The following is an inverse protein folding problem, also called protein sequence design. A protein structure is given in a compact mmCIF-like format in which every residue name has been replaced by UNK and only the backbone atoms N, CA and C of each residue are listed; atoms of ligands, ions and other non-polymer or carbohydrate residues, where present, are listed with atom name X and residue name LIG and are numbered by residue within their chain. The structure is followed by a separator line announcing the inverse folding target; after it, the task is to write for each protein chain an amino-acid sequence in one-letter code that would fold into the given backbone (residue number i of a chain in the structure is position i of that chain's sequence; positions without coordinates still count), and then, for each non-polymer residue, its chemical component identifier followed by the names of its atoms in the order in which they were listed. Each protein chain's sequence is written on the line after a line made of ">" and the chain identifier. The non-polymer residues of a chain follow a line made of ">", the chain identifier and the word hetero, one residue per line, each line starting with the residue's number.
data_IF_329950046220
#
_entry.id   IF_329950046220
#
_cell.length_a   1.000
_cell.length_b   1.000
_cell.length_c   1.000
_cell.angle_alpha   90.00
_cell.angle_beta   90.00
_cell.angle_gamma   90.00
#
_symmetry.space_group_name_H-M   'P 1'
#
loop_
_entity.id
_entity.type
_entity.pdbx_description
1 polymer ?
#
# COMPACT_ATOMS: atom_id res chain seq x y z
N UNK A 1 33.41 68.97 14.90
CA UNK A 1 33.43 67.96 15.11
C UNK A 1 31.58 67.02 15.48
N UNK A 2 31.28 66.24 14.68
CA UNK A 2 30.09 65.29 15.05
C UNK A 2 30.44 65.39 13.39
N UNK A 3 30.20 63.61 13.20
CA UNK A 3 29.92 62.74 11.79
C UNK A 3 28.51 62.03 12.16
N UNK A 4 27.87 62.10 11.55
CA UNK A 4 26.34 61.28 10.88
C UNK A 4 26.69 60.59 10.66
N UNK A 5 26.35 59.27 11.28
CA UNK A 5 26.36 57.82 11.21
C UNK A 5 24.83 57.76 10.74
N UNK A 6 24.53 57.60 9.43
CA UNK A 6 23.33 56.80 9.57
C UNK A 6 24.01 55.33 8.70
N UNK A 7 22.74 54.62 9.18
CA UNK A 7 23.09 53.44 9.01
C UNK A 7 21.72 52.30 9.31
N UNK A 8 20.65 52.55 9.08
CA UNK A 8 20.41 51.67 7.82
C UNK A 8 19.52 50.23 8.71
N UNK A 9 18.39 50.53 8.67
CA UNK A 9 17.28 48.89 8.92
C UNK A 9 17.70 47.78 7.82
N UNK A 10 18.20 46.96 8.43
CA UNK A 10 18.25 45.54 7.35
C UNK A 10 17.99 44.26 8.10
N UNK A 11 16.74 44.51 8.60
CA UNK A 11 16.31 43.50 9.84
C UNK A 11 14.59 42.45 9.24
N UNK A 12 13.75 43.34 7.93
CA UNK A 12 12.92 42.82 7.88
C UNK A 12 12.92 41.53 6.88
N UNK A 13 13.75 42.09 5.36
CA UNK A 13 13.56 40.69 4.22
C UNK A 13 13.93 39.95 4.70
N UNK A 14 15.17 39.47 5.30
CA UNK A 14 15.28 38.02 5.28
C UNK A 14 14.64 37.18 6.85
N UNK A 15 14.04 37.90 7.38
CA UNK A 15 13.08 37.12 8.55
C UNK A 15 11.98 36.90 7.87
N UNK A 16 11.10 37.38 6.99
CA UNK A 16 10.16 37.55 6.17
C UNK A 16 10.00 36.27 5.51
N UNK A 17 11.50 35.91 4.63
CA UNK A 17 12.14 34.84 3.56
C UNK A 17 12.57 33.50 4.33
N UNK A 18 12.80 33.78 5.55
CA UNK A 18 13.23 32.34 6.84
C UNK A 18 11.56 31.73 7.03
N UNK A 19 11.14 32.52 7.10
CA UNK A 19 9.78 32.33 7.99
C UNK A 19 8.14 31.82 6.78
N UNK A 20 8.83 32.19 5.46
CA UNK A 20 8.28 31.25 4.56
C UNK A 20 8.82 30.06 4.03
N UNK A 21 10.19 30.08 3.82
CA UNK A 21 10.94 28.54 3.55
C UNK A 21 10.73 27.82 5.00
N UNK A 22 10.42 28.16 5.93
CA UNK A 22 10.16 27.33 6.73
C UNK A 22 8.73 26.78 6.75
N UNK A 23 7.51 27.72 7.03
CA UNK A 23 5.94 27.45 6.17
C UNK A 23 6.21 26.37 5.25
N UNK A 24 6.62 26.71 4.04
CA UNK A 24 6.69 25.87 2.79
C UNK A 24 7.21 24.38 3.22
N UNK A 25 8.19 24.23 3.90
CA UNK A 25 8.63 23.20 4.27
C UNK A 25 7.63 21.98 5.36
N UNK A 26 6.92 23.05 6.35
CA UNK A 26 6.27 22.45 7.61
C UNK A 26 5.41 21.72 6.91
N UNK A 27 4.35 22.47 5.76
CA UNK A 27 2.77 22.17 4.75
C UNK A 27 3.58 20.98 3.98
N UNK A 28 4.93 21.13 3.19
CA UNK A 28 5.08 19.97 2.69
C UNK A 28 5.15 18.40 3.24
N UNK A 29 6.07 18.44 4.66
CA UNK A 29 6.32 17.69 5.60
C UNK A 29 4.57 17.31 6.19
N UNK A 30 4.03 18.07 6.61
CA UNK A 30 2.83 17.70 7.07
C UNK A 30 1.53 16.85 5.63
N UNK A 31 2.05 17.47 4.39
CA UNK A 31 1.37 16.59 3.24
C UNK A 31 1.89 15.31 3.08
N UNK A 32 3.08 15.06 3.09
CA UNK A 32 4.06 13.81 3.55
C UNK A 32 3.82 12.86 4.46
N UNK A 33 2.94 13.39 5.52
CA UNK A 33 2.35 12.94 6.78
C UNK A 33 1.24 12.48 6.98
N UNK A 34 0.49 13.26 6.17
CA UNK A 34 -1.32 13.38 6.11
C UNK A 34 -1.09 12.05 5.19
N UNK A 35 -0.39 11.87 3.64
CA UNK A 35 -0.58 10.82 2.87
C UNK A 35 0.09 9.48 3.50
N UNK A 36 0.83 9.32 4.58
CA UNK A 36 1.44 8.27 5.19
C UNK A 36 0.60 7.75 6.23
N UNK A 37 -0.69 8.63 6.62
CA UNK A 37 -1.78 8.10 7.89
C UNK A 37 -2.90 8.34 6.80
N UNK A 38 -2.99 8.04 5.91
CA UNK A 38 -4.38 7.69 4.98
C UNK A 38 -4.10 6.01 4.71
N UNK A 39 -4.32 5.39 5.51
CA UNK A 39 -4.28 3.75 5.61
C UNK A 39 -5.85 3.42 4.36
N UNK A 40 -5.31 2.79 3.86
CA UNK A 40 -5.60 1.90 2.72
C UNK A 40 -6.51 0.65 3.14
N UNK A 41 -7.66 0.80 3.79
CA UNK A 41 -8.52 -0.79 4.08
C UNK A 41 -9.62 -1.37 2.82
N UNK A 42 -9.01 -0.95 2.10
CA UNK A 42 -10.11 -1.16 0.48
C UNK A 42 -9.18 -2.50 0.00
N UNK A 43 -10.46 -3.53 -0.50
CA UNK A 43 -9.64 -4.25 -1.44
C UNK A 43 -9.94 -4.17 -2.73
N UNK A 44 -8.51 -4.10 -3.27
CA UNK A 44 -9.13 -3.93 -5.01
C UNK A 44 -9.49 -4.88 -5.26
N UNK A 45 -10.52 -4.75 -6.68
CA UNK A 45 -10.65 -5.82 -7.81
C UNK A 45 -9.92 -6.05 -9.13
N UNK A 46 -9.21 -6.99 -9.03
CA UNK A 46 -8.46 -6.87 -10.68
C UNK A 46 -9.03 -7.82 -11.62
N UNK A 47 -8.94 -6.92 -12.43
CA UNK A 47 -9.20 -7.45 -14.15
C UNK A 47 -7.97 -7.50 -15.15
N UNK A 48 -8.21 -7.43 -16.46
CA UNK A 48 -7.33 -7.84 -17.31
C UNK A 48 -6.64 -6.00 -17.81
N UNK A 49 -7.80 -5.03 -17.46
CA UNK A 49 -7.52 -3.79 -17.65
C UNK A 49 -6.69 -2.90 -17.34
N UNK A 50 -6.55 -3.23 -15.41
CA UNK A 50 -5.77 -2.52 -14.21
C UNK A 50 -5.04 -3.37 -14.19
N UNK A 51 -4.66 -4.96 -13.93
CA UNK A 51 -3.94 -5.50 -13.33
C UNK A 51 -2.38 -5.57 -13.66
N UNK A 52 -1.71 -4.67 -14.78
CA UNK A 52 -0.61 -3.87 -14.98
C UNK A 52 -0.63 -3.16 -14.40
N UNK A 53 -1.02 -2.36 -13.90
CA UNK A 53 -0.95 -0.74 -13.25
C UNK A 53 -1.05 -1.04 -11.49
N UNK A 54 -2.30 -2.03 -11.39
CA UNK A 54 -1.75 -2.50 -9.76
C UNK A 54 -0.97 -2.62 -9.00
N UNK A 55 -0.23 -4.21 -10.15
CA UNK A 55 1.00 -4.48 -9.55
C UNK A 55 2.49 -3.63 -9.53
N UNK A 56 2.48 -2.48 -10.38
CA UNK A 56 3.56 -1.26 -10.79
C UNK A 56 3.13 -0.03 -9.31
N UNK A 57 1.59 0.08 -8.95
CA UNK A 57 1.46 1.27 -8.12
C UNK A 57 1.57 0.61 -6.53
N UNK A 58 1.56 -0.76 -6.63
CA UNK A 58 1.51 -1.51 -5.47
C UNK A 58 2.19 -2.33 -5.34
N UNK A 59 3.75 -2.42 -4.79
CA UNK A 59 4.83 -3.24 -4.66
C UNK A 59 4.72 -4.11 -3.92
N UNK A 60 4.05 -4.04 -2.63
CA UNK A 60 3.47 -4.44 -1.95
C UNK A 60 2.21 -4.88 -1.65
N UNK A 61 1.76 -6.35 -1.83
CA UNK A 61 0.15 -6.24 -2.82
C UNK A 61 0.33 -7.84 -2.23
N UNK A 62 -0.83 -8.01 -1.16
CA UNK A 62 -1.51 -9.39 -1.63
C UNK A 62 -2.41 -9.51 -2.67
N UNK A 63 -2.53 -11.14 -3.45
CA UNK A 63 -3.53 -11.33 -4.58
C UNK A 63 -4.25 -12.54 -3.94
N UNK A 64 -5.53 -12.12 -3.46
CA UNK A 64 -5.94 -13.75 -3.31
C UNK A 64 -6.62 -14.38 -4.72
N UNK A 65 -6.13 -15.13 -5.81
CA UNK A 65 -6.90 -15.43 -6.80
C UNK A 65 -8.61 -16.62 -6.59
N UNK A 66 -9.64 -16.32 -6.79
CA UNK A 66 -10.64 -17.00 -5.98
C UNK A 66 -11.99 -17.39 -7.23
N UNK A 67 -12.93 -17.95 -6.78
CA UNK A 67 -14.20 -17.90 -7.66
C UNK A 67 -15.76 -18.28 -6.63
N UNK A 68 -16.55 -17.45 -7.27
CA UNK A 68 -18.13 -17.54 -6.36
C UNK A 68 -18.49 -18.81 -6.14
N UNK A 69 -18.18 -20.12 -6.90
CA UNK A 69 -18.51 -21.16 -6.31
C UNK A 69 -17.16 -22.00 -5.65
N UNK A 70 -16.32 -21.38 -5.26
CA UNK A 70 -15.60 -22.15 -4.28
C UNK A 70 -15.99 -21.65 -2.99
N UNK A 71 -16.31 -23.20 -2.68
CA UNK A 71 -16.36 -23.02 -0.69
C UNK A 71 -15.46 -22.72 0.22
N UNK A 72 -14.09 -22.49 0.29
CA UNK A 72 -12.88 -22.34 0.79
C UNK A 72 -12.95 -20.93 0.54
N UNK A 73 -13.06 -20.51 -0.56
CA UNK A 73 -13.03 -18.73 -0.99
C UNK A 73 -13.52 -18.25 -0.30
N UNK A 74 -15.06 -18.60 -0.14
CA UNK A 74 -16.21 -17.51 0.06
C UNK A 74 -15.58 -17.84 2.05
N UNK A 75 -15.05 -18.68 2.76
CA UNK A 75 -14.38 -19.15 4.26
C UNK A 75 -13.14 -18.29 4.22
N UNK A 76 -12.41 -17.76 3.14
CA UNK A 76 -11.12 -17.00 3.12
C UNK A 76 -11.46 -15.28 3.15
N UNK A 77 -12.55 -15.42 2.08
CA UNK A 77 -12.60 -13.98 2.25
C UNK A 77 -13.46 -12.53 2.91
N UNK A 78 -13.88 -13.34 4.27
CA UNK A 78 -13.95 -12.31 5.41
C UNK A 78 -12.59 -11.99 6.31
N UNK A 79 -11.86 -13.29 5.84
CA UNK A 79 -10.11 -13.12 6.73
C UNK A 79 -9.40 -12.24 6.10
N UNK A 80 -9.86 -12.33 5.25
CA UNK A 80 -8.55 -11.40 3.61
C UNK A 80 -8.81 -9.84 4.05
N UNK A 81 -10.44 -9.61 4.33
CA UNK A 81 -11.09 -8.52 4.44
C UNK A 81 -10.71 -7.58 5.93
N UNK A 82 -10.59 -8.53 6.87
CA UNK A 82 -10.11 -8.29 8.26
C UNK A 82 -8.50 -7.98 8.22
N UNK A 83 -8.00 -8.83 7.24
CA UNK A 83 -6.38 -8.29 7.23
C UNK A 83 -5.90 -7.48 6.70
N UNK A 84 -6.60 -6.78 5.84
CA UNK A 84 -6.69 -5.73 4.67
C UNK A 84 -6.70 -4.53 5.71
N UNK A 85 -7.91 -4.21 6.15
CA UNK A 85 -7.87 -3.79 7.68
C UNK A 85 -6.65 -3.39 8.66
N UNK A 86 -6.10 -4.43 9.23
CA UNK A 86 -4.82 -4.44 10.16
C UNK A 86 -3.56 -4.09 9.29
N UNK A 87 -3.72 -4.10 8.04
CA UNK A 87 -2.28 -4.04 7.60
C UNK A 87 -2.44 -2.65 6.48
N UNK A 88 -3.45 -1.85 6.87
CA UNK A 88 -3.79 -1.20 5.70
C UNK A 88 -2.42 0.23 5.78
N UNK A 89 -1.87 0.35 6.45
CA UNK A 89 -0.59 1.07 6.33
C UNK A 89 0.57 0.52 6.17
N UNK A 90 0.51 -0.58 4.70
CA UNK A 90 1.76 -0.62 4.28
C UNK A 90 1.94 -1.84 3.46
N UNK A 91 0.47 -2.55 3.22
CA UNK A 91 0.33 -3.49 2.55
C UNK A 91 -0.67 -3.49 2.16
N UNK A 92 -1.00 -3.70 0.55
CA UNK A 92 -2.23 -3.81 -0.17
C UNK A 92 -2.92 -4.76 -0.23
N UNK A 93 -4.25 -5.19 -0.46
CA UNK A 93 -4.89 -6.25 -0.53
C UNK A 93 -5.98 -6.59 -2.04
N UNK A 94 -5.69 -7.38 -2.88
CA UNK A 94 -6.20 -7.49 -3.65
C UNK A 94 -7.20 -8.93 -4.17
N UNK A 95 -8.15 -8.74 -4.86
CA UNK A 95 -8.79 -9.82 -5.54
C UNK A 95 -9.13 -9.82 -7.09
N UNK A 96 -8.69 -11.22 -7.72
CA UNK A 96 -8.70 -11.54 -8.81
C UNK A 96 -9.41 -12.93 -9.16
N UNK A 97 -10.94 -12.79 -9.64
CA UNK A 97 -11.63 -13.75 -10.04
C UNK A 97 -11.38 -14.52 -11.15
N UNK A 98 -11.00 -15.31 -11.14
CA UNK A 98 -10.28 -16.71 -11.92
C UNK A 98 -10.95 -17.21 -12.96
N UNK A 99 -12.42 -17.30 -13.02
CA UNK A 99 -13.48 -17.27 -13.77
C UNK A 99 -13.66 -16.28 -14.81
N UNK A 100 -13.81 -14.68 -14.61
CA UNK A 100 -13.18 -13.09 -15.00
C UNK A 100 -12.19 -13.09 -16.02
N UNK A 101 -10.85 -14.01 -15.47
CA UNK A 101 -9.42 -12.84 -15.81
C UNK A 101 -8.71 -14.27 -15.77
N UNK A 102 -9.27 -15.35 -16.58
CA UNK A 102 -8.47 -16.50 -16.86
C UNK A 102 -7.18 -16.11 -17.45
N UNK A 103 -6.82 -15.33 -18.56
CA UNK A 103 -5.26 -15.03 -18.79
C UNK A 103 -4.23 -14.77 -17.89
N UNK A 104 -4.69 -13.77 -16.75
CA UNK A 104 -4.13 -13.34 -15.87
C UNK A 104 -4.26 -15.07 -14.81
N UNK A 105 -5.15 -15.61 -14.68
CA UNK A 105 -4.68 -16.84 -14.28
C UNK A 105 -4.26 -17.95 -14.54
N UNK A 106 -4.23 -17.75 -15.87
CA UNK A 106 -2.97 -18.51 -16.68
C UNK A 106 -1.56 -18.18 -16.51
N UNK A 107 -1.62 -16.87 -16.58
CA UNK A 107 -0.08 -16.25 -16.57
C UNK A 107 0.43 -16.54 -14.77
N UNK A 108 -0.18 -16.49 -13.58
CA UNK A 108 0.20 -17.22 -12.64
C UNK A 108 0.20 -18.42 -12.69
N UNK A 109 -0.25 -19.08 -13.28
CA UNK A 109 -0.37 -21.04 -13.43
C UNK A 109 -1.14 -21.14 -12.21
N UNK A 110 -2.20 -20.70 -12.29
CA UNK A 110 -3.54 -20.79 -10.78
C UNK A 110 -3.83 -22.64 -11.17
N UNK A 111 -3.52 -23.28 -10.83
CA UNK A 111 -4.27 -24.90 -10.64
C UNK A 111 -5.55 -24.99 -9.42
N UNK A 112 -5.26 -24.39 -8.59
CA UNK A 112 -6.50 -24.30 -7.60
C UNK A 112 -6.37 -23.32 -6.91
N UNK A 113 -8.18 -22.89 -6.55
CA UNK A 113 -8.33 -21.91 -5.62
C UNK A 113 -8.63 -22.34 -3.92
N UNK A 114 -8.59 -21.34 -3.39
CA UNK A 114 -7.80 -20.09 -3.25
C UNK A 114 -6.71 -20.32 -3.71
N UNK A 115 -5.96 -18.89 -3.74
CA UNK A 115 -4.30 -19.12 -4.06
C UNK A 115 -3.95 -17.79 -3.99
N UNK A 116 -2.91 -17.52 -3.30
CA UNK A 116 -2.42 -16.42 -2.57
C UNK A 116 -0.97 -15.87 -3.14
N UNK A 117 -1.37 -14.69 -3.65
CA UNK A 117 0.28 -14.18 -4.12
C UNK A 117 1.03 -13.39 -3.08
N UNK A 118 2.29 -13.37 -2.67
CA UNK A 118 2.57 -11.77 -1.70
C UNK A 118 3.89 -11.58 -2.74
N UNK A 119 3.58 -9.99 -3.02
CA UNK A 119 4.42 -9.06 -3.47
C UNK A 119 4.85 -8.42 -2.38
N UNK A 120 6.54 -7.84 -2.63
CA UNK A 120 7.31 -7.14 -2.04
C UNK A 120 8.35 -6.51 -2.49
N UNK A 121 8.23 -4.96 -3.03
CA UNK A 121 9.54 -4.11 -4.11
C UNK A 121 8.58 -4.78 -5.01
N UNK A 122 7.58 -4.93 -5.29
CA UNK A 122 6.86 -5.38 -6.81
C UNK A 122 7.44 -6.92 -7.95
N UNK A 123 8.02 -7.37 -6.67
CA UNK A 123 8.05 -9.43 -7.31
C UNK A 123 7.60 -10.23 -6.01
N UNK A 124 6.99 -11.17 -6.67
CA UNK A 124 6.10 -12.42 -5.81
C UNK A 124 7.48 -13.02 -4.94
N UNK A 125 7.13 -12.76 -3.56
CA UNK A 125 8.13 -13.06 -2.61
C UNK A 125 7.59 -14.57 -1.80
N UNK A 126 6.37 -14.76 -2.11
CA UNK A 126 5.49 -16.36 -1.46
C UNK A 126 4.32 -16.51 -2.52
N UNK A 127 4.23 -17.38 -2.24
CA UNK A 127 2.93 -18.01 -2.64
C UNK A 127 2.33 -19.29 -1.70
N UNK A 128 1.07 -19.08 -1.64
CA UNK A 128 0.03 -20.05 -0.36
C UNK A 128 -1.14 -20.41 -1.77
N UNK A 129 -1.57 -21.90 -1.51
CA UNK A 129 -2.43 -22.67 -2.29
C UNK A 129 -3.70 -23.00 -0.83
N UNK A 130 -4.61 -22.57 -1.17
CA UNK A 130 -5.94 -23.30 -0.37
C UNK A 130 -5.81 -21.93 1.11
N UNK A 131 -7.13 -22.75 1.60
CA UNK A 131 -7.69 -21.83 2.75
C UNK A 131 -6.52 -21.81 3.73
N UNK A 132 -6.10 -20.73 4.97
CA UNK A 132 -5.68 -21.04 5.86
C UNK A 132 -6.45 -20.36 7.69
N UNK A 133 -6.67 -20.43 8.49
CA UNK A 133 -7.23 -19.64 9.60
C UNK A 133 -6.22 -18.37 9.75
N UNK A 134 -7.05 -17.39 10.11
CA UNK A 134 -6.27 -15.84 10.52
C UNK A 134 -4.96 -15.73 10.51
N UNK A 135 -5.33 -16.36 12.13
CA UNK A 135 -3.69 -16.11 12.88
C UNK A 135 -2.29 -16.71 11.98
N UNK A 136 -2.83 -17.65 11.20
CA UNK A 136 -1.36 -18.91 10.31
C UNK A 136 -1.34 -17.15 9.50
N UNK A 137 -2.28 -17.12 8.59
CA UNK A 137 -1.78 -16.17 7.38
C UNK A 137 -1.67 -14.47 8.23
N UNK A 138 -1.85 -13.93 9.24
CA UNK A 138 -1.58 -12.92 9.76
C UNK A 138 0.02 -12.87 10.15
N UNK A 139 0.68 -14.28 10.54
CA UNK A 139 2.04 -14.64 10.93
C UNK A 139 2.86 -14.82 10.09
N UNK A 140 2.19 -15.52 8.73
CA UNK A 140 2.73 -15.41 7.24
C UNK A 140 3.17 -13.90 7.10
N UNK A 141 2.06 -12.90 6.87
CA UNK A 141 2.42 -12.10 6.86
C UNK A 141 3.17 -10.96 7.25
N UNK A 142 2.78 -10.93 9.09
CA UNK A 142 4.38 -10.46 10.24
C UNK A 142 5.49 -11.04 9.27
N UNK A 143 5.89 -12.57 8.90
CA UNK A 143 6.93 -12.60 8.99
C UNK A 143 7.84 -12.16 7.56
N UNK A 144 6.98 -12.02 6.62
CA UNK A 144 7.51 -11.67 5.18
C UNK A 144 7.73 -10.45 5.07
N UNK A 145 7.18 -9.56 5.82
CA UNK A 145 7.32 -7.84 5.62
C UNK A 145 7.73 -7.07 6.61
N UNK A 146 8.05 -8.25 7.47
CA UNK A 146 9.12 -7.38 8.91
C UNK A 146 7.95 -6.83 10.35
N UNK A 147 6.78 -7.23 10.21
CA UNK A 147 6.20 -6.71 11.19
C UNK A 147 6.40 -8.08 12.94
N UNK A 148 7.82 -7.16 13.47
CA UNK A 148 7.88 -8.65 14.54
C UNK A 148 7.28 -7.92 16.01
#
# INVERSE_FOLDING_TARGET
>A
MRILIHNLNKTSGMDDELEHIRAKRMEEIKQRILVSQSGHAGIITINQENYDRIIREHPNLVIDFWAPWCGPCRMLTPVIEELAHIFSQGIWFAKCNTDENQQIAYQYGISAIPSLFFYKNGAVIHTLSGALPKEQLESVIRSLYGFS
#
